data_IF_328118184773
#
_entry.id   IF_328118184773
#
_cell.length_a   1.000
_cell.length_b   1.000
_cell.length_c   1.000
_cell.angle_alpha   90.00
_cell.angle_beta   90.00
_cell.angle_gamma   90.00
#
_symmetry.space_group_name_H-M   'P 1'
#
loop_
_entity.id
_entity.type
_entity.pdbx_description
1 polymer ?
#
# COMPACT_ATOMS: atom_id res chain seq x y z
N UNK A 1 4.59 -2.27 -19.80
CA UNK A 1 4.22 -3.27 -18.15
C UNK A 1 5.54 -2.07 -17.40
N UNK A 2 4.60 -2.59 -16.34
CA UNK A 2 5.89 -1.89 -15.08
C UNK A 2 6.39 -2.70 -14.45
N UNK A 3 7.77 -2.00 -14.15
CA UNK A 3 8.55 -2.84 -12.71
C UNK A 3 7.95 -1.99 -11.23
N UNK A 4 7.64 -3.13 -10.47
CA UNK A 4 7.01 -1.90 -9.04
C UNK A 4 7.48 -2.89 -8.19
N UNK A 5 7.89 -1.49 -7.13
CA UNK A 5 8.08 -2.26 -5.69
C UNK A 5 6.96 -2.30 -4.95
N UNK A 6 6.64 -3.15 -4.27
CA UNK A 6 5.78 -3.45 -3.18
C UNK A 6 6.40 -3.23 -1.71
N UNK A 7 6.09 -2.17 -1.48
CA UNK A 7 6.88 -1.51 0.55
C UNK A 7 5.58 -1.82 1.31
N UNK A 8 6.21 -2.43 2.67
CA UNK A 8 4.88 -1.78 3.35
C UNK A 8 5.44 -1.23 4.85
N UNK A 9 5.14 -0.37 5.22
CA UNK A 9 5.29 0.01 6.62
C UNK A 9 4.33 -0.72 7.53
N UNK A 10 5.86 -0.88 8.70
CA UNK A 10 6.05 -1.69 9.70
C UNK A 10 5.63 -0.53 11.20
N UNK A 11 4.41 -0.66 11.66
CA UNK A 11 4.21 0.37 12.67
C UNK A 11 4.91 0.27 13.93
N UNK A 12 5.57 -1.10 14.15
CA UNK A 12 6.12 -0.99 15.38
C UNK A 12 7.42 -0.57 15.17
N UNK A 13 8.01 -0.57 14.01
CA UNK A 13 9.74 0.14 13.76
C UNK A 13 9.49 1.33 12.98
N UNK A 14 8.78 1.72 13.10
CA UNK A 14 8.15 3.77 12.11
C UNK A 14 9.10 2.99 10.83
N UNK A 15 9.45 2.05 10.68
CA UNK A 15 10.12 1.90 8.98
C UNK A 15 9.72 1.22 7.85
N UNK A 16 9.75 1.64 6.82
CA UNK A 16 9.30 0.77 5.21
C UNK A 16 10.19 -0.19 5.05
N UNK A 17 9.37 -1.36 4.49
CA UNK A 17 10.29 -2.19 4.50
C UNK A 17 9.54 -2.64 2.92
N UNK A 18 11.21 -2.62 2.55
CA UNK A 18 10.77 -3.40 0.81
C UNK A 18 10.39 -4.75 0.63
N UNK A 19 9.44 -5.66 0.05
CA UNK A 19 9.02 -6.62 0.66
C UNK A 19 9.34 -7.72 -0.72
N UNK A 20 8.81 -7.04 -2.43
CA UNK A 20 8.82 -7.47 -3.39
C UNK A 20 8.81 -6.69 -4.50
N UNK A 21 9.08 -7.47 -5.73
CA UNK A 21 9.27 -6.67 -6.91
C UNK A 21 7.78 -7.51 -8.02
N UNK A 22 7.20 -6.53 -8.92
CA UNK A 22 6.16 -7.46 -9.29
C UNK A 22 6.07 -6.65 -10.51
N UNK A 23 5.95 -7.16 -12.24
CA UNK A 23 5.99 -6.60 -13.30
C UNK A 23 4.42 -6.65 -13.84
N UNK A 24 3.82 -5.75 -13.93
CA UNK A 24 2.51 -5.73 -14.53
C UNK A 24 1.85 -4.91 -15.52
N UNK A 25 0.29 -4.57 -16.21
CA UNK A 25 0.03 -3.95 -16.72
C UNK A 25 -0.09 -2.45 -15.90
N UNK A 26 0.42 -1.63 -16.83
CA UNK A 26 -0.14 0.02 -15.82
C UNK A 26 -1.53 0.13 -15.64
N UNK A 27 -2.30 -0.39 -16.47
CA UNK A 27 -3.99 -0.07 -15.77
C UNK A 27 -3.95 -0.91 -14.92
N UNK A 28 -3.77 -2.23 -14.68
CA UNK A 28 -3.82 -2.92 -13.50
C UNK A 28 -3.06 -2.38 -12.22
N UNK A 29 -1.81 -1.59 -12.01
CA UNK A 29 -1.08 -0.49 -11.38
C UNK A 29 -2.33 0.33 -10.60
N UNK A 30 -2.98 1.13 -11.52
CA UNK A 30 -3.80 2.20 -11.43
C UNK A 30 -4.73 1.22 -10.42
N UNK A 31 -5.32 0.16 -11.43
CA UNK A 31 -6.60 -0.31 -10.36
C UNK A 31 -6.39 -0.52 -8.90
N UNK A 32 -4.89 -1.13 -8.94
CA UNK A 32 -4.35 -1.78 -7.44
C UNK A 32 -4.34 -0.41 -6.48
N UNK A 33 -3.76 0.72 -7.21
CA UNK A 33 -3.74 1.89 -6.39
C UNK A 33 -5.00 2.34 -5.54
N UNK A 34 -6.12 2.19 -6.70
CA UNK A 34 -7.28 2.68 -6.11
C UNK A 34 -8.04 1.35 -4.90
N UNK A 35 -7.45 0.26 -5.24
CA UNK A 35 -8.53 -0.59 -4.40
C UNK A 35 -7.48 -0.20 -2.65
N UNK A 36 -5.91 -0.12 -3.60
CA UNK A 36 -5.72 0.28 -1.79
C UNK A 36 -6.11 1.62 -0.88
N UNK A 37 -7.04 2.30 -1.82
CA UNK A 37 -7.46 3.78 -1.12
C UNK A 37 -8.79 3.27 -0.90
N UNK A 38 -9.45 2.67 -1.24
CA UNK A 38 -10.72 1.99 -0.82
C UNK A 38 -11.38 1.02 0.66
N UNK A 39 -9.86 0.24 0.61
CA UNK A 39 -9.87 -0.26 2.26
C UNK A 39 -9.50 0.42 3.37
N UNK A 40 -10.78 0.89 3.61
CA UNK A 40 -11.12 1.61 4.90
C UNK A 40 -10.11 0.84 5.77
N UNK A 41 -9.97 1.24 7.05
CA UNK A 41 -9.60 0.47 8.42
C UNK A 41 -10.93 1.30 9.17
N UNK A 42 -11.51 0.17 10.14
CA UNK A 42 -12.84 0.59 10.73
C UNK A 42 -11.80 0.83 12.61
N UNK A 43 -11.73 1.63 12.95
CA UNK A 43 -11.41 1.50 14.28
C UNK A 43 -12.33 0.55 15.17
N UNK A 44 -11.64 -0.28 16.36
CA UNK A 44 -12.38 -0.98 17.30
C UNK A 44 -12.53 -0.13 18.22
N UNK A 45 -11.67 1.51 18.64
CA UNK A 45 -12.06 2.45 19.58
C UNK A 45 -11.22 3.48 19.20
N UNK A 46 -12.03 4.69 19.17
CA UNK A 46 -11.36 5.47 18.87
C UNK A 46 -11.39 5.88 17.40
N UNK A 47 -10.47 6.94 16.85
CA UNK A 47 -10.02 7.38 15.34
C UNK A 47 -9.20 6.31 15.07
N UNK A 48 -9.11 5.74 13.95
CA UNK A 48 -7.98 4.80 13.45
C UNK A 48 -6.82 5.70 12.83
N UNK A 49 -5.28 5.01 13.37
CA UNK A 49 -4.15 5.31 13.31
C UNK A 49 -3.56 5.37 11.85
N UNK A 50 -4.25 4.39 10.94
CA UNK A 50 -3.94 4.62 9.33
C UNK A 50 -6.00 4.66 8.71
N UNK A 51 -6.42 5.54 7.94
CA UNK A 51 -7.46 5.90 7.41
C UNK A 51 -7.66 4.53 6.10
N UNK A 52 -6.58 4.17 5.55
CA UNK A 52 -6.65 3.14 4.30
C UNK A 52 -5.51 2.23 4.38
N UNK A 53 -5.62 1.26 3.40
CA UNK A 53 -4.46 0.65 3.32
C UNK A 53 -3.23 1.37 2.29
N UNK A 54 -3.87 2.40 1.59
CA UNK A 54 -2.82 3.25 0.67
C UNK A 54 -1.33 3.85 1.90
N UNK A 55 -2.27 3.87 2.90
CA UNK A 55 -1.14 4.72 4.41
C UNK A 55 -0.32 2.98 4.88
N UNK A 56 -0.22 2.16 4.72
CA UNK A 56 0.49 0.92 5.33
C UNK A 56 1.20 0.37 4.02
N UNK A 57 0.58 0.44 1.91
CA UNK A 57 1.48 -0.27 1.43
C UNK A 57 1.59 0.56 0.42
N UNK A 58 3.14 0.62 -0.25
CA UNK A 58 3.32 1.47 -1.50
C UNK A 58 3.75 0.72 -2.40
N UNK A 59 3.43 1.15 -3.84
CA UNK A 59 3.62 0.99 -5.05
C UNK A 59 4.68 2.03 -5.74
N UNK A 60 5.82 1.57 -5.62
CA UNK A 60 6.32 2.30 -6.08
C UNK A 60 7.29 2.11 -7.70
N UNK A 61 7.16 2.56 -8.72
CA UNK A 61 7.03 2.02 -10.17
C UNK A 61 9.20 3.00 -10.20
N UNK A 62 10.14 1.92 -11.12
CA UNK A 62 11.42 1.88 -10.91
C UNK A 62 11.87 2.23 -12.38
#
# INVERSE_FOLDING_TARGET
>A
MVEVVVKIFCPECEAWFKIDRATLPEEDLERLRALLREVKFKPLFGSPVFKDLSELVRLEEK
#
